data_IF_278644945762
#
_entry.id   IF_278644945762
#
_cell.length_a   1.000
_cell.length_b   1.000
_cell.length_c   1.000
_cell.angle_alpha   90.00
_cell.angle_beta   90.00
_cell.angle_gamma   90.00
#
_symmetry.space_group_name_H-M   'P 1'
#
loop_
_entity.id
_entity.type
_entity.pdbx_description
1 polymer ?
#
# COMPACT_ATOMS: atom_id res chain seq x y z
N UNK A 1 -52.30 29.67 20.01
CA UNK A 1 -51.78 28.81 18.65
C UNK A 1 -50.25 28.70 18.59
N UNK A 2 -49.38 27.76 19.46
CA UNK A 2 -48.11 27.96 18.98
C UNK A 2 -47.27 27.32 17.76
N UNK A 3 -46.34 28.67 17.85
CA UNK A 3 -45.33 28.52 16.53
C UNK A 3 -45.27 26.97 15.98
N UNK A 4 -45.78 26.39 15.56
CA UNK A 4 -45.43 25.07 15.11
C UNK A 4 -44.22 25.06 13.81
N UNK A 5 -44.16 26.67 13.34
CA UNK A 5 -43.50 26.84 12.03
C UNK A 5 -41.58 26.71 12.29
N UNK A 6 -41.54 27.41 13.14
CA UNK A 6 -40.04 27.09 13.65
C UNK A 6 -39.62 25.45 14.12
N UNK A 7 -40.43 25.05 14.53
CA UNK A 7 -40.66 23.43 14.96
C UNK A 7 -40.09 22.65 13.84
N UNK A 8 -41.22 22.99 12.40
CA UNK A 8 -41.11 22.51 11.71
C UNK A 8 -39.53 22.82 10.71
N UNK A 9 -39.77 23.91 11.06
CA UNK A 9 -37.85 24.15 9.86
C UNK A 9 -37.15 24.20 10.55
N UNK A 10 -37.19 23.46 11.88
CA UNK A 10 -35.84 22.60 12.63
C UNK A 10 -35.55 21.72 12.17
N UNK A 11 -36.74 20.51 12.00
CA UNK A 11 -36.96 19.33 11.76
C UNK A 11 -36.33 18.91 10.65
N UNK A 12 -37.15 20.21 9.77
CA UNK A 12 -36.33 20.05 8.28
C UNK A 12 -34.82 19.86 8.25
N UNK A 13 -34.42 20.88 8.60
CA UNK A 13 -33.03 21.28 8.98
C UNK A 13 -32.07 20.32 9.24
N UNK A 14 -32.45 19.41 10.18
CA UNK A 14 -32.13 18.24 10.88
C UNK A 14 -32.15 17.53 9.87
N UNK A 15 -33.40 16.94 9.41
CA UNK A 15 -33.53 15.35 8.47
C UNK A 15 -32.54 15.90 7.27
N UNK A 16 -32.52 17.12 7.01
CA UNK A 16 -31.36 17.37 5.28
C UNK A 16 -30.04 17.27 6.07
N UNK A 17 -29.51 17.85 7.18
CA UNK A 17 -28.18 17.58 7.83
C UNK A 17 -28.23 15.74 8.03
N UNK A 18 -28.73 15.37 8.16
CA UNK A 18 -28.88 13.63 8.64
C UNK A 18 -28.81 12.90 7.28
N UNK A 19 -29.48 13.52 5.94
CA UNK A 19 -29.61 12.84 4.83
C UNK A 19 -28.49 13.40 3.98
N UNK A 20 -27.57 14.37 4.31
CA UNK A 20 -26.26 14.98 3.69
C UNK A 20 -25.26 14.12 4.65
N UNK A 21 -25.02 13.98 5.85
CA UNK A 21 -24.09 12.97 6.82
C UNK A 21 -24.01 11.43 6.21
N UNK A 22 -25.12 11.21 5.93
CA UNK A 22 -25.51 9.28 5.54
C UNK A 22 -24.84 9.42 4.14
N UNK A 23 -24.52 10.36 3.31
CA UNK A 23 -24.05 10.58 2.17
C UNK A 23 -22.43 10.39 1.72
N UNK A 24 -21.86 9.61 0.77
CA UNK A 24 -20.28 9.74 0.59
C UNK A 24 -19.97 9.22 -1.38
N UNK A 25 -18.92 9.84 -1.63
CA UNK A 25 -18.57 9.24 -2.61
C UNK A 25 -17.04 8.56 -3.14
N UNK A 26 -17.38 7.62 -3.76
CA UNK A 26 -16.01 6.72 -4.07
C UNK A 26 -15.66 7.08 -5.20
N UNK A 27 -14.73 7.99 -5.82
CA UNK A 27 -13.87 8.08 -7.21
C UNK A 27 -13.39 7.11 -7.45
N UNK A 28 -12.95 7.11 -8.87
CA UNK A 28 -12.31 5.85 -9.89
C UNK A 28 -10.95 5.48 -9.21
N UNK A 29 -10.65 6.03 -8.87
CA UNK A 29 -9.05 5.86 -8.01
C UNK A 29 -9.01 5.36 -6.67
N UNK A 30 -10.07 5.52 -6.28
CA UNK A 30 -10.20 4.89 -4.77
C UNK A 30 -11.16 3.71 -4.84
N UNK A 31 -10.88 2.87 -3.57
CA UNK A 31 -11.65 2.19 -2.68
C UNK A 31 -11.89 2.88 -0.99
N UNK A 32 -13.05 2.66 -1.32
CA UNK A 32 -13.82 3.01 0.47
C UNK A 32 -14.20 1.65 1.52
N UNK A 33 -13.84 1.73 2.54
CA UNK A 33 -13.89 0.62 3.52
C UNK A 33 -15.05 1.34 4.83
N UNK A 34 -15.86 0.99 4.33
CA UNK A 34 -16.97 1.21 6.04
C UNK A 34 -16.58 0.86 6.49
N UNK A 35 -16.12 1.16 8.12
CA UNK A 35 -15.57 0.70 9.25
C UNK A 35 -16.98 0.88 10.44
N UNK A 36 -17.54 0.33 11.19
CA UNK A 36 -18.53 0.39 12.25
C UNK A 36 -17.93 -0.16 13.39
N UNK A 37 -17.75 0.82 14.80
CA UNK A 37 -17.31 0.03 15.44
C UNK A 37 -15.81 -0.50 15.54
N UNK A 38 -15.22 -0.11 14.56
CA UNK A 38 -13.60 -0.48 14.74
C UNK A 38 -13.79 -1.98 13.32
N UNK A 39 -14.91 -2.56 13.49
CA UNK A 39 -15.04 -3.80 12.26
C UNK A 39 -15.31 -3.20 11.09
N UNK A 40 -15.05 -3.84 10.27
CA UNK A 40 -14.71 -3.68 8.80
C UNK A 40 -16.23 -4.51 7.90
N UNK A 41 -17.65 -3.40 7.85
CA UNK A 41 -18.78 -3.75 7.70
C UNK A 41 -18.51 -4.34 5.81
N UNK A 42 -18.83 -2.94 5.27
CA UNK A 42 -18.27 -3.07 3.65
C UNK A 42 -17.24 -2.09 3.30
N UNK A 43 -16.60 -3.13 1.93
CA UNK A 43 -16.02 -2.31 0.60
C UNK A 43 -16.20 -2.05 -0.30
N UNK A 44 -16.07 -0.59 -0.89
CA UNK A 44 -16.64 -0.77 -1.90
C UNK A 44 -15.90 -0.19 -3.22
N UNK A 45 -15.53 -1.04 -3.70
CA UNK A 45 -14.30 -0.73 -4.90
C UNK A 45 -14.63 -0.44 -5.79
N UNK A 46 -16.21 -0.21 -6.62
CA UNK A 46 -17.08 0.89 -7.59
C UNK A 46 -16.96 2.18 -6.96
N UNK A 47 -16.39 3.23 -8.36
CA UNK A 47 -16.71 4.43 -8.26
C UNK A 47 -17.88 4.80 -7.96
N UNK A 48 -18.89 5.60 -7.58
CA UNK A 48 -20.21 5.76 -7.24
C UNK A 48 -20.63 6.78 -5.98
N UNK A 49 -21.89 6.83 -5.24
CA UNK A 49 -22.38 7.66 -4.42
C UNK A 49 -22.96 6.47 -3.47
N UNK A 50 -22.65 6.53 -2.58
CA UNK A 50 -22.92 5.40 -0.94
C UNK A 50 -23.82 6.30 -0.29
N UNK A 51 -24.49 5.36 0.58
CA UNK A 51 -24.78 5.58 2.00
C UNK A 51 -24.21 4.84 3.14
N UNK A 52 -23.99 5.60 4.20
CA UNK A 52 -23.51 5.14 5.00
C UNK A 52 -24.55 5.86 6.58
N UNK A 53 -24.53 4.89 7.65
CA UNK A 53 -25.12 5.69 9.16
C UNK A 53 -24.53 6.51 9.18
N UNK A 54 -25.62 7.93 9.84
CA UNK A 54 -24.72 9.17 9.85
C UNK A 54 -23.88 9.12 11.35
N UNK A 55 -23.52 10.51 11.90
CA UNK A 55 -22.62 10.46 12.96
C UNK A 55 -21.49 9.57 13.13
N UNK A 56 -20.71 9.35 12.67
CA UNK A 56 -19.19 8.73 12.09
C UNK A 56 -18.38 8.94 13.87
N UNK A 57 -18.67 10.16 14.34
CA UNK A 57 -18.15 10.67 15.74
C UNK A 57 -18.43 9.56 16.71
N UNK A 58 -19.67 9.47 16.22
CA UNK A 58 -20.41 8.31 17.70
C UNK A 58 -20.08 6.86 17.05
N UNK A 59 -18.97 6.72 16.48
CA UNK A 59 -18.45 5.20 15.70
C UNK A 59 -19.44 4.75 15.11
N UNK A 60 -20.87 5.12 14.37
CA UNK A 60 -21.39 4.70 13.76
C UNK A 60 -20.98 4.36 13.09
N UNK A 61 -20.49 5.21 11.72
CA UNK A 61 -20.02 4.51 10.70
C UNK A 61 -18.66 5.48 9.69
N UNK A 62 -17.82 4.65 9.60
CA UNK A 62 -16.51 5.97 9.33
C UNK A 62 -16.08 5.09 8.01
N UNK A 63 -15.63 6.34 6.74
CA UNK A 63 -15.16 5.45 6.03
C UNK A 63 -13.67 5.81 5.53
N UNK A 64 -12.92 5.54 5.83
CA UNK A 64 -11.35 4.92 5.18
C UNK A 64 -11.06 4.87 3.52
N UNK A 65 -10.73 5.93 3.03
CA UNK A 65 -10.56 5.72 1.28
C UNK A 65 -9.00 5.22 1.42
N UNK A 66 -9.46 4.17 0.55
CA UNK A 66 -7.52 3.78 0.39
C UNK A 66 -7.22 3.30 -1.66
N UNK A 67 -6.44 4.18 -1.84
CA UNK A 67 -6.09 4.15 -3.27
C UNK A 67 -5.58 2.56 -4.11
N UNK A 68 -6.32 3.18 -4.93
CA UNK A 68 -6.93 1.86 -6.27
C UNK A 68 -6.05 2.55 -7.43
N UNK A 69 -4.36 2.94 -7.02
CA UNK A 69 -3.65 3.29 -8.27
C UNK A 69 -2.29 2.42 -8.04
N UNK A 70 -1.73 2.74 -8.99
CA UNK A 70 -0.39 1.99 -8.78
C UNK A 70 0.73 2.79 -8.13
N UNK A 71 1.33 2.41 -7.00
CA UNK A 71 2.12 3.03 -6.20
C UNK A 71 3.51 3.21 -6.25
N UNK A 72 4.60 3.72 -6.22
CA UNK A 72 5.56 3.08 -6.29
C UNK A 72 6.52 3.46 -5.01
N UNK A 73 6.91 2.42 -4.47
CA UNK A 73 8.23 3.35 -3.30
C UNK A 73 9.75 2.52 -3.92
N UNK A 74 10.68 3.21 -3.33
CA UNK A 74 11.90 3.24 -3.51
C UNK A 74 12.65 2.76 -2.55
N UNK A 75 13.82 1.78 -2.80
CA UNK A 75 14.80 1.31 -1.43
C UNK A 75 16.13 1.75 -2.31
N UNK A 76 16.87 2.87 -1.30
CA UNK A 76 18.36 3.17 -2.03
C UNK A 76 19.19 2.39 -1.10
N UNK A 77 20.69 2.44 -1.34
CA UNK A 77 21.69 1.95 -0.73
C UNK A 77 21.73 0.97 -0.25
N UNK A 78 20.99 -0.07 -0.67
CA UNK A 78 20.81 -1.37 -0.06
C UNK A 78 22.20 -2.14 -0.31
N UNK A 79 23.14 -2.74 0.86
CA UNK A 79 24.65 -3.03 0.58
C UNK A 79 24.58 -4.67 0.64
N UNK A 80 24.44 -4.91 -0.51
CA UNK A 80 24.34 -6.57 -1.05
C UNK A 80 25.60 -7.10 -1.13
N UNK A 81 26.29 -8.72 -0.64
CA UNK A 81 27.28 -9.33 -1.16
C UNK A 81 27.37 -10.06 -2.03
N UNK A 82 27.85 -10.42 -3.03
CA UNK A 82 27.56 -10.95 -4.06
C UNK A 82 28.71 -12.31 -4.03
N UNK A 83 28.36 -13.48 -4.56
CA UNK A 83 29.28 -14.52 -4.32
C UNK A 83 31.14 -14.15 -4.82
N UNK A 84 31.94 -14.25 -4.23
CA UNK A 84 33.11 -13.73 -4.02
C UNK A 84 33.46 -12.64 -3.56
N UNK A 85 32.87 -12.23 -2.35
CA UNK A 85 33.28 -11.65 -1.17
C UNK A 85 32.99 -9.62 -1.38
N UNK A 86 32.89 -9.20 -2.81
CA UNK A 86 32.65 -8.04 -2.73
C UNK A 86 30.96 -7.80 -2.35
N UNK A 87 31.32 -6.89 -2.06
CA UNK A 87 29.91 -5.47 -2.04
C UNK A 87 29.45 -4.66 -2.71
N UNK A 88 28.47 -4.65 -2.85
CA UNK A 88 27.56 -3.55 -3.92
C UNK A 88 26.53 -3.04 -3.18
N UNK A 89 26.43 -1.55 -3.46
CA UNK A 89 25.20 -0.77 -3.65
C UNK A 89 24.54 -0.94 -4.54
N UNK A 90 23.12 -1.14 -4.24
CA UNK A 90 22.13 -1.31 -4.98
C UNK A 90 20.44 -0.15 -4.80
N UNK A 91 20.36 0.05 -5.82
CA UNK A 91 19.13 1.25 -5.43
C UNK A 91 17.82 0.08 -6.33
N UNK A 92 17.04 0.02 -5.88
CA UNK A 92 15.91 -0.66 -6.16
C UNK A 92 14.35 0.13 -6.19
N UNK A 93 13.62 -0.31 -7.10
CA UNK A 93 12.42 0.35 -6.58
C UNK A 93 11.13 -1.00 -6.94
N UNK A 94 9.70 -0.97 -6.50
CA UNK A 94 8.49 -1.65 -6.25
C UNK A 94 7.70 -0.18 -6.91
N UNK A 95 6.92 -1.50 -7.90
CA UNK A 95 5.67 -0.92 -8.14
C UNK A 95 4.79 -1.78 -7.70
N UNK A 96 3.33 -1.48 -6.96
CA UNK A 96 2.70 -2.26 -6.58
C UNK A 96 0.88 -1.43 -6.33
N UNK A 97 0.29 -2.19 -6.20
CA UNK A 97 -1.46 -1.76 -6.17
C UNK A 97 -1.82 -2.45 -4.57
N UNK A 98 -2.81 -1.85 -4.47
CA UNK A 98 -3.62 -2.25 -3.14
C UNK A 98 -4.63 -3.03 -4.14
N UNK A 99 -5.02 -4.10 -4.19
CA UNK A 99 -6.01 -5.25 -4.63
C UNK A 99 -7.26 -5.57 -3.40
N UNK A 100 -6.77 -5.20 -2.56
CA UNK A 100 -7.65 -6.01 -1.05
C UNK A 100 -7.12 -4.96 -0.30
N UNK A 101 -8.30 -4.03 -0.39
CA UNK A 101 -8.67 -2.78 0.68
C UNK A 101 -8.73 -3.82 2.06
N UNK A 102 -9.87 -4.71 2.03
CA UNK A 102 -9.78 -5.39 3.75
C UNK A 102 -8.59 -5.95 4.49
N UNK A 103 -8.16 -7.12 3.23
CA UNK A 103 -6.80 -7.83 4.05
C UNK A 103 -5.66 -6.42 4.29
N UNK A 104 -5.61 -5.60 3.12
CA UNK A 104 -5.01 -4.37 3.68
C UNK A 104 -4.75 -3.50 4.99
N UNK A 105 -6.23 -3.34 5.49
CA UNK A 105 -7.02 -2.72 6.41
C UNK A 105 -6.25 -3.51 7.62
N UNK A 106 -6.91 -5.00 7.46
CA UNK A 106 -6.38 -5.51 8.60
C UNK A 106 -4.93 -6.35 8.90
N UNK A 107 -4.52 -5.84 7.72
CA UNK A 107 -2.79 -6.27 8.02
C UNK A 107 -2.04 -5.28 8.55
N UNK A 108 -2.53 -4.13 8.48
CA UNK A 108 -1.53 -2.87 8.59
C UNK A 108 -2.48 -1.60 8.88
N UNK A 109 -3.69 -1.42 9.33
CA UNK A 109 -4.57 -1.06 9.62
C UNK A 109 -5.16 0.30 8.81
N UNK A 110 -4.78 -0.30 7.48
CA UNK A 110 -5.25 0.71 6.13
C UNK A 110 -3.92 1.71 5.77
N UNK A 111 -2.36 2.07 6.83
CA UNK A 111 -1.38 2.57 6.79
C UNK A 111 -0.49 1.51 6.00
N UNK A 112 -0.11 2.85 4.68
CA UNK A 112 0.82 2.58 3.91
C UNK A 112 1.93 2.61 4.20
N UNK A 113 2.34 3.72 4.92
CA UNK A 113 4.02 3.46 5.42
C UNK A 113 4.37 2.05 6.20
N UNK A 114 3.74 1.66 6.88
CA UNK A 114 3.57 0.01 7.71
C UNK A 114 3.54 -0.69 6.55
N UNK A 115 2.45 -1.04 5.63
CA UNK A 115 2.88 -1.83 4.66
C UNK A 115 4.64 -1.85 3.93
N UNK A 116 4.28 -0.47 3.40
CA UNK A 116 5.78 -0.57 2.80
C UNK A 116 7.57 -0.85 3.48
N UNK A 117 7.17 -0.58 5.06
CA UNK A 117 8.16 -0.70 5.82
C UNK A 117 8.17 -2.49 5.73
N UNK A 118 7.01 -3.36 5.61
CA UNK A 118 7.39 -4.76 5.73
C UNK A 118 8.00 -5.33 4.45
N UNK A 119 7.40 -4.29 3.10
CA UNK A 119 7.77 -4.88 1.72
C UNK A 119 9.49 -4.36 1.97
N UNK A 120 9.45 -3.63 2.15
CA UNK A 120 11.13 -2.87 2.02
C UNK A 120 12.38 -4.05 3.01
N UNK A 121 11.70 -4.68 4.10
CA UNK A 121 12.19 -5.50 4.84
C UNK A 121 12.53 -6.42 3.67
N UNK A 122 11.33 -7.03 3.24
CA UNK A 122 11.25 -8.35 2.41
C UNK A 122 12.43 -8.39 1.32
N UNK A 123 11.98 -7.19 0.62
CA UNK A 123 12.57 -6.37 -0.85
C UNK A 123 14.25 -6.99 -0.37
N UNK A 124 15.09 -5.77 0.76
CA UNK A 124 16.31 -6.40 1.15
C UNK A 124 16.99 -7.08 1.22
N UNK A 125 15.93 -8.69 1.76
CA UNK A 125 16.13 -10.14 1.71
C UNK A 125 16.20 -10.44 1.15
N UNK A 126 15.21 -10.46 0.23
CA UNK A 126 15.36 -11.39 -1.12
C UNK A 126 16.51 -10.59 -2.21
N UNK A 127 16.91 -9.45 -2.45
CA UNK A 127 17.88 -8.94 -2.62
C UNK A 127 19.10 -9.65 -2.90
N UNK A 128 19.63 -9.32 -1.42
CA UNK A 128 21.10 -10.12 -0.54
C UNK A 128 20.94 -12.06 -0.96
N UNK A 129 19.74 -12.43 -0.85
CA UNK A 129 20.18 -13.91 -1.66
C UNK A 129 20.23 -14.26 -3.21
N UNK A 130 18.96 -13.29 -3.68
CA UNK A 130 19.50 -13.61 -4.81
C UNK A 130 20.43 -12.91 -5.51
N UNK A 131 21.62 -11.94 -4.89
CA UNK A 131 22.81 -11.49 -5.78
C UNK A 131 23.66 -12.72 -4.65
N UNK A 132 23.82 -12.98 -3.28
CA UNK A 132 24.80 -13.54 -2.43
C UNK A 132 24.47 -14.90 -3.06
N UNK A 133 23.86 -15.76 -3.85
CA UNK A 133 23.74 -16.78 -4.91
C UNK A 133 24.56 -16.80 -6.55
N UNK A 134 24.57 -15.58 -7.02
CA UNK A 134 24.93 -14.88 -8.33
C UNK A 134 26.50 -13.87 -8.09
N UNK A 135 27.41 -14.15 -9.38
CA UNK A 135 28.45 -13.04 -9.43
C UNK A 135 28.06 -12.10 -10.13
N UNK A 136 28.91 -11.19 -9.76
CA UNK A 136 28.55 -9.54 -9.93
C UNK A 136 28.29 -9.62 -11.45
N UNK A 137 28.71 -10.55 -12.36
CA UNK A 137 28.80 -10.35 -14.21
C UNK A 137 27.09 -10.30 -14.68
N UNK A 138 26.36 -11.33 -13.77
CA UNK A 138 24.75 -11.84 -13.88
C UNK A 138 23.69 -10.52 -13.44
N UNK A 139 24.40 -9.81 -12.57
CA UNK A 139 23.25 -8.55 -12.50
C UNK A 139 23.67 -7.41 -13.55
N UNK A 140 24.54 -7.39 -14.42
CA UNK A 140 24.88 -6.20 -15.56
C UNK A 140 24.44 -7.03 -17.04
N UNK A 141 24.11 -8.25 -16.63
CA UNK A 141 24.07 -9.52 -17.95
C UNK A 141 22.38 -9.66 -18.70
N UNK A 142 22.22 -10.12 -19.07
CA UNK A 142 20.88 -10.40 -19.36
C UNK A 142 20.43 -11.63 -18.37
N UNK A 143 21.09 -12.18 -17.80
CA UNK A 143 20.58 -12.44 -16.57
C UNK A 143 19.55 -11.51 -15.35
N UNK A 144 19.61 -10.47 -15.35
CA UNK A 144 19.05 -8.87 -14.85
C UNK A 144 17.72 -9.41 -14.68
N UNK A 145 17.39 -9.21 -16.23
CA UNK A 145 15.70 -9.90 -15.96
C UNK A 145 15.21 -11.17 -15.08
N UNK A 146 16.23 -12.50 -15.40
CA UNK A 146 16.00 -13.91 -14.61
C UNK A 146 15.98 -12.93 -13.21
N UNK A 147 16.46 -12.71 -12.23
CA UNK A 147 16.83 -11.73 -11.16
C UNK A 147 15.65 -10.88 -10.94
N UNK A 148 15.40 -10.30 -11.58
CA UNK A 148 14.09 -9.18 -11.00
C UNK A 148 13.12 -10.15 -10.98
N UNK A 149 12.74 -11.16 -11.74
CA UNK A 149 11.56 -11.96 -11.99
C UNK A 149 11.65 -13.23 -10.53
N UNK A 150 12.77 -13.54 -10.00
CA UNK A 150 12.97 -14.20 -8.83
C UNK A 150 12.48 -13.03 -7.69
N UNK A 151 13.03 -12.26 -7.53
CA UNK A 151 12.89 -10.89 -6.71
C UNK A 151 11.52 -10.63 -6.75
N UNK A 152 10.79 -10.42 -7.67
CA UNK A 152 9.19 -10.79 -7.90
C UNK A 152 8.66 -11.45 -7.05
N UNK A 153 8.87 -12.74 -7.32
CA UNK A 153 8.18 -14.24 -7.44
C UNK A 153 7.85 -14.01 -5.90
N UNK A 154 9.59 -13.67 -5.07
CA UNK A 154 9.48 -13.74 -3.34
C UNK A 154 8.72 -12.69 -2.99
N UNK A 155 8.28 -11.34 -3.32
CA UNK A 155 7.34 -10.14 -2.85
C UNK A 155 6.27 -10.53 -3.02
N UNK A 156 6.04 -11.07 -4.15
CA UNK A 156 4.46 -11.28 -3.75
C UNK A 156 3.54 -12.10 -3.34
N UNK A 157 4.72 -13.60 -2.74
CA UNK A 157 3.88 -14.18 -1.75
C UNK A 157 3.55 -13.17 -0.25
N UNK A 158 4.11 -12.34 0.06
CA UNK A 158 4.47 -11.49 1.11
C UNK A 158 3.77 -10.35 1.02
N UNK A 159 3.48 -9.96 -0.25
CA UNK A 159 2.61 -8.41 -0.94
C UNK A 159 1.08 -8.98 -0.46
N UNK A 160 0.42 -10.01 -1.36
CA UNK A 160 -0.45 -10.59 -1.21
C UNK A 160 -1.62 -11.22 0.05
N UNK A 161 -0.13 -11.21 1.22
CA UNK A 161 -0.64 -11.58 2.51
C UNK A 161 -1.44 -10.22 3.40
N UNK A 162 -0.87 -9.07 2.71
CA UNK A 162 -0.95 -7.26 3.23
C UNK A 162 -2.43 -6.99 1.89
N UNK A 163 -2.85 -7.78 1.18
CA UNK A 163 -3.85 -7.15 0.19
C UNK A 163 -3.02 -6.42 -0.83
N UNK A 164 -1.50 -6.34 -1.06
CA UNK A 164 -1.11 -6.07 -2.33
C UNK A 164 -1.19 -6.92 -3.60
N UNK A 165 -1.02 -6.01 -4.66
CA UNK A 165 -0.04 -6.68 -5.67
C UNK A 165 1.03 -5.98 -5.86
N UNK A 166 2.27 -6.65 -6.64
CA UNK A 166 3.19 -6.03 -7.14
C UNK A 166 3.38 -6.19 -8.70
N UNK A 167 3.46 -5.28 -8.95
CA UNK A 167 3.38 -4.84 -10.69
C UNK A 167 4.91 -5.16 -11.00
N UNK A 168 6.04 -4.67 -10.61
CA UNK A 168 7.02 -4.43 -10.83
C UNK A 168 7.83 -4.17 -9.95
N UNK A 169 9.74 -4.64 -9.94
CA UNK A 169 10.34 -4.66 -9.30
C UNK A 169 11.36 -4.50 -10.51
N UNK A 170 12.21 -3.36 -10.24
CA UNK A 170 13.43 -2.82 -11.09
C UNK A 170 14.74 -2.29 -10.40
N UNK A 171 15.29 -2.95 -10.84
CA UNK A 171 17.27 -2.01 -10.19
C UNK A 171 17.13 -0.90 -10.79
N UNK A 172 17.30 0.26 -10.09
CA UNK A 172 17.93 1.64 -10.70
C UNK A 172 19.39 2.04 -11.39
N UNK A 173 20.14 1.36 -10.14
CA UNK A 173 21.39 1.55 -9.91
C UNK A 173 22.27 0.31 -9.33
N UNK A 174 23.41 0.08 -9.83
CA UNK A 174 24.07 -0.91 -9.03
C UNK A 174 25.80 -0.34 -9.11
N UNK A 175 26.27 0.04 -7.83
CA UNK A 175 27.61 0.73 -7.80
C UNK A 175 28.25 -0.23 -6.79
N UNK A 176 29.75 -0.47 -7.37
CA UNK A 176 30.71 -1.46 -6.39
C UNK A 176 31.10 -0.22 -5.08
N UNK A 177 30.75 -1.08 -4.05
CA UNK A 177 31.49 -0.12 -2.87
C UNK A 177 32.87 -0.67 -2.90
N UNK A 178 33.83 0.87 -3.00
CA UNK A 178 35.03 0.87 -2.92
C UNK A 178 34.99 0.82 -1.60
N UNK A 179 35.51 -0.55 -0.71
CA UNK A 179 36.05 -0.83 0.35
C UNK A 179 37.47 -0.27 0.22
N UNK A 180 37.97 0.92 0.99
CA UNK A 180 39.29 1.64 1.16
C UNK A 180 39.89 0.52 2.09
N UNK A 181 40.38 0.01 1.58
CA UNK A 181 41.72 -0.81 2.86
C UNK A 181 42.81 -0.70 2.73
N UNK A 182 42.21 0.27 4.40
CA UNK A 182 43.41 1.35 5.18
C UNK A 182 44.15 -0.23 5.77
N UNK A 183 45.05 -0.45 5.47
CA UNK A 183 46.29 -1.45 5.49
C UNK A 183 47.19 -0.19 6.54
#
# INVERSE_FOLDING_TARGET
MGNRLPAILIAIGVLLFIAYSSVFVVNERQQAIVIRFGQIQDVKTEPGLYFKLPFGFMDADSVQYIQDQALRFDLDDIRVQVSGGKFYEVDAFVVYKITDARRFREAVSGDRESAEARLSTRLDSALRRVYGLRGFESALSEERASMMREVRGELTADASNLGLTIEDVRIRRTDLTQEVSQQ
#
